data_IF_900812212935
#
_entry.id   IF_900812212935
#
_cell.length_a   1.000
_cell.length_b   1.000
_cell.length_c   1.000
_cell.angle_alpha   90.00
_cell.angle_beta   90.00
_cell.angle_gamma   90.00
#
_symmetry.space_group_name_H-M   'P 1'
#
loop_
_entity.id
_entity.type
_entity.pdbx_description
1 polymer ?
#
# COMPACT_ATOMS: atom_id res chain seq x y z
N UNK A 1 -81.05 37.28 -5.01
CA UNK A 1 -80.09 36.35 -5.09
C UNK A 1 -78.76 36.69 -5.34
N UNK A 2 -77.64 36.38 -4.15
CA UNK A 2 -76.36 37.08 -4.23
C UNK A 2 -75.53 35.70 -3.20
N UNK A 3 -74.73 35.13 -4.12
CA UNK A 3 -74.17 33.99 -3.51
C UNK A 3 -72.69 34.62 -2.85
N UNK A 4 -72.72 34.26 -1.93
CA UNK A 4 -71.66 34.84 -1.07
C UNK A 4 -70.44 33.17 -1.37
N UNK A 5 -69.35 33.65 -1.83
CA UNK A 5 -68.20 32.95 -1.93
C UNK A 5 -67.57 33.01 -1.29
N UNK A 6 -67.77 31.93 -0.03
CA UNK A 6 -66.57 32.32 1.62
C UNK A 6 -65.37 31.31 1.16
N UNK A 7 -63.91 32.65 0.69
CA UNK A 7 -62.99 32.43 0.77
C UNK A 7 -62.33 31.50 1.71
N UNK A 8 -61.92 29.93 1.83
CA UNK A 8 -61.16 29.48 2.36
C UNK A 8 -60.06 29.82 2.36
N UNK A 9 -59.03 30.36 3.66
CA UNK A 9 -57.75 30.93 3.76
C UNK A 9 -57.28 29.27 3.93
N UNK A 10 -56.73 28.71 3.40
CA UNK A 10 -55.60 27.49 3.95
C UNK A 10 -54.09 27.71 4.45
N UNK A 11 -54.73 27.61 5.52
CA UNK A 11 -52.99 27.88 6.15
C UNK A 11 -52.28 26.90 5.58
N UNK A 12 -50.98 26.57 5.02
CA UNK A 12 -50.05 25.76 5.03
C UNK A 12 -49.51 25.96 6.37
N UNK A 13 -49.35 24.81 7.22
CA UNK A 13 -48.29 24.46 8.35
C UNK A 13 -47.17 23.57 7.22
N UNK A 14 -46.02 24.97 7.02
CA UNK A 14 -45.25 24.53 6.76
C UNK A 14 -44.34 23.88 7.65
N UNK A 15 -44.09 22.87 8.00
CA UNK A 15 -43.55 21.89 9.07
C UNK A 15 -42.02 21.95 8.28
N UNK A 16 -41.14 22.90 9.10
CA UNK A 16 -39.75 22.91 8.69
C UNK A 16 -39.60 21.58 9.43
N UNK A 17 -39.26 20.46 8.55
CA UNK A 17 -38.49 19.49 8.57
C UNK A 17 -36.68 19.74 8.51
N UNK A 18 -36.21 20.54 9.80
CA UNK A 18 -35.12 20.60 10.15
C UNK A 18 -34.09 19.29 9.39
N UNK A 19 -34.14 19.09 8.23
CA UNK A 19 -33.08 18.03 7.71
C UNK A 19 -31.71 18.62 8.80
N UNK A 20 -31.21 17.73 10.00
CA UNK A 20 -30.32 17.55 10.24
C UNK A 20 -29.20 16.95 9.27
N UNK A 21 -28.59 18.11 8.22
CA UNK A 21 -27.55 17.22 7.71
C UNK A 21 -26.47 16.92 8.74
N UNK A 22 -26.46 15.32 9.26
CA UNK A 22 -25.20 14.63 9.80
C UNK A 22 -24.04 15.43 8.87
N UNK A 23 -23.49 16.64 9.00
CA UNK A 23 -22.16 16.20 8.61
C UNK A 23 -21.34 15.59 9.36
N UNK A 24 -21.09 13.89 8.56
CA UNK A 24 -20.14 13.51 8.38
C UNK A 24 -18.93 14.30 8.74
N UNK A 25 -18.06 14.18 9.84
CA UNK A 25 -16.34 14.69 9.82
C UNK A 25 -16.18 14.43 8.68
N UNK A 26 -16.07 15.22 7.61
CA UNK A 26 -14.99 15.42 6.38
C UNK A 26 -13.92 15.34 7.49
N UNK A 27 -13.05 13.92 7.56
CA UNK A 27 -11.68 13.38 8.11
C UNK A 27 -11.04 14.20 7.31
N UNK A 28 -10.71 15.28 8.25
CA UNK A 28 -9.77 16.44 7.46
C UNK A 28 -8.17 15.05 6.66
N UNK A 29 -7.69 15.58 6.11
CA UNK A 29 -6.97 15.11 5.31
C UNK A 29 -5.44 14.70 6.12
N UNK A 30 -5.37 14.82 7.41
CA UNK A 30 -4.50 15.21 8.36
C UNK A 30 -3.88 13.74 8.27
N UNK A 31 -4.22 12.87 7.88
CA UNK A 31 -4.03 10.92 7.67
C UNK A 31 -2.59 10.70 6.96
N UNK A 32 -2.83 11.34 5.92
CA UNK A 32 -1.10 11.04 5.04
C UNK A 32 0.07 10.94 5.82
N UNK A 33 0.33 10.86 7.11
CA UNK A 33 1.58 11.25 7.45
C UNK A 33 0.98 9.96 9.16
N UNK A 34 1.97 8.61 8.14
CA UNK A 34 1.61 7.86 9.50
C UNK A 34 1.09 6.56 9.97
N UNK A 35 0.27 6.16 8.77
CA UNK A 35 -0.88 4.84 8.94
C UNK A 35 -0.06 3.33 8.54
N UNK A 36 1.46 3.73 7.91
CA UNK A 36 2.71 2.69 7.56
C UNK A 36 3.89 2.70 8.26
N UNK A 37 4.26 2.46 8.79
CA UNK A 37 6.07 2.09 9.56
C UNK A 37 6.50 1.74 8.20
N UNK A 38 7.34 2.41 7.77
CA UNK A 38 7.89 1.48 6.59
C UNK A 38 9.19 1.24 6.65
N UNK A 39 9.09 -0.16 6.82
CA UNK A 39 10.59 -1.01 7.67
C UNK A 39 11.65 -1.84 6.38
N UNK A 40 11.94 -0.73 6.62
CA UNK A 40 13.45 -1.25 5.78
C UNK A 40 14.29 -2.68 6.48
N UNK A 41 14.26 -3.17 7.61
CA UNK A 41 14.51 -3.66 8.13
C UNK A 41 16.21 -3.76 8.92
N UNK A 42 16.80 -2.50 7.99
CA UNK A 42 17.87 -1.92 7.98
C UNK A 42 18.15 -1.21 9.58
N UNK A 43 19.01 -1.69 9.87
CA UNK A 43 20.06 -1.05 11.09
C UNK A 43 21.12 -0.75 10.87
N UNK A 44 21.17 0.88 11.09
CA UNK A 44 22.16 1.81 11.40
C UNK A 44 22.54 2.24 12.24
N UNK A 45 23.79 2.15 12.43
CA UNK A 45 24.63 3.21 13.52
C UNK A 45 25.25 4.76 12.83
N UNK A 46 24.76 5.60 14.00
CA UNK A 46 25.53 7.02 13.60
C UNK A 46 27.33 6.79 13.24
N UNK A 47 27.64 7.39 12.31
CA UNK A 47 29.34 7.64 12.57
C UNK A 47 30.01 8.59 13.28
N UNK A 48 29.06 9.49 14.56
CA UNK A 48 29.47 10.52 15.24
C UNK A 48 28.20 10.01 16.35
N UNK A 49 28.60 10.91 17.46
CA UNK A 49 28.17 10.73 18.96
C UNK A 49 26.79 11.17 18.73
N UNK A 50 26.50 12.45 17.72
CA UNK A 50 25.37 12.73 17.49
C UNK A 50 24.72 13.13 16.36
N UNK A 51 23.28 12.55 15.79
CA UNK A 51 22.51 13.11 14.69
C UNK A 51 21.53 13.64 14.61
N UNK A 52 21.35 14.47 13.40
CA UNK A 52 21.06 15.32 13.06
C UNK A 52 19.58 15.12 12.34
N UNK A 53 18.21 15.06 12.59
CA UNK A 53 17.29 14.54 12.13
C UNK A 53 16.47 15.97 11.16
N UNK A 54 16.39 15.45 10.24
CA UNK A 54 16.23 16.80 9.48
C UNK A 54 14.37 16.77 8.97
N UNK A 55 13.41 17.61 8.76
CA UNK A 55 12.18 17.15 8.00
C UNK A 55 12.06 16.93 6.75
N UNK A 56 12.90 17.00 6.22
CA UNK A 56 13.00 16.45 4.52
C UNK A 56 14.37 16.03 4.22
N UNK A 57 14.45 15.25 3.18
CA UNK A 57 15.75 15.09 2.71
C UNK A 57 16.71 16.19 2.23
N UNK A 58 16.58 17.11 2.54
CA UNK A 58 17.26 18.48 2.21
C UNK A 58 18.21 18.71 3.06
N UNK A 59 19.70 19.26 2.89
CA UNK A 59 20.58 20.42 3.38
C UNK A 59 19.94 21.75 3.85
N UNK A 60 19.05 21.71 3.24
CA UNK A 60 17.70 23.53 3.44
C UNK A 60 16.58 23.26 4.18
N UNK A 61 16.53 21.75 4.71
CA UNK A 61 15.10 21.64 5.43
C UNK A 61 16.08 21.54 7.31
N UNK A 62 14.63 22.73 7.73
CA UNK A 62 14.95 22.62 9.52
C UNK A 62 15.11 21.15 9.82
N UNK A 63 15.90 21.46 10.97
CA UNK A 63 16.35 20.64 11.96
C UNK A 63 15.38 20.43 12.62
N UNK A 64 14.62 18.68 12.77
CA UNK A 64 13.84 18.78 13.37
C UNK A 64 14.11 18.01 14.93
N UNK A 65 15.22 17.43 15.66
CA UNK A 65 15.88 17.26 16.78
C UNK A 65 17.08 16.59 16.43
N UNK A 66 17.81 16.76 17.72
CA UNK A 66 18.98 15.49 17.76
C UNK A 66 18.55 14.72 19.01
N UNK A 67 19.63 13.56 18.03
CA UNK A 67 19.12 12.11 18.84
C UNK A 67 20.48 11.30 19.36
N UNK A 68 20.85 10.74 20.18
CA UNK A 68 21.49 10.21 20.87
C UNK A 68 21.57 8.92 20.95
N UNK A 69 21.64 8.20 20.38
CA UNK A 69 21.14 6.46 19.66
C UNK A 69 22.69 5.98 18.85
N UNK A 70 22.83 4.38 19.67
CA UNK A 70 24.22 4.07 18.61
C UNK A 70 22.89 3.14 17.68
N UNK A 71 21.87 3.04 17.62
CA UNK A 71 20.83 2.00 16.31
C UNK A 71 19.91 2.87 16.32
N UNK A 72 19.86 3.00 15.30
CA UNK A 72 18.47 3.26 14.18
C UNK A 72 17.84 2.36 13.28
N UNK A 73 16.36 2.22 13.25
CA UNK A 73 15.74 1.61 12.53
C UNK A 73 15.36 2.54 10.76
N UNK A 74 15.87 1.87 9.79
CA UNK A 74 16.53 3.14 8.74
C UNK A 74 14.80 2.12 7.87
N UNK A 75 14.14 3.32 7.82
CA UNK A 75 12.05 3.57 7.17
C UNK A 75 12.53 3.13 5.38
N UNK A 76 13.21 4.35 4.97
CA UNK A 76 13.21 4.28 3.87
C UNK A 76 14.63 5.54 3.36
N UNK A 77 14.68 5.24 1.86
CA UNK A 77 15.63 6.05 1.38
C UNK A 77 15.81 6.87 0.54
N UNK A 78 16.07 8.20 0.18
CA UNK A 78 15.85 9.34 -0.86
C UNK A 78 17.00 9.68 -1.47
N UNK A 79 17.27 9.42 -3.44
CA UNK A 79 19.06 9.85 -3.33
C UNK A 79 19.85 9.34 -2.37
N UNK A 80 20.40 10.22 -1.89
CA UNK A 80 21.80 10.49 -0.48
C UNK A 80 21.12 10.98 1.09
N UNK A 81 19.91 10.83 1.40
CA UNK A 81 19.35 11.02 2.23
C UNK A 81 18.57 9.30 2.81
N UNK A 82 18.53 9.25 4.03
CA UNK A 82 17.89 7.95 4.53
C UNK A 82 17.24 8.59 5.82
N UNK A 83 15.48 8.00 5.85
CA UNK A 83 14.79 8.48 6.41
C UNK A 83 14.98 7.56 7.79
N UNK A 84 14.58 7.53 9.04
CA UNK A 84 15.28 6.60 10.25
C UNK A 84 14.36 6.85 11.31
N UNK A 85 14.17 6.55 11.88
CA UNK A 85 13.29 6.14 13.40
C UNK A 85 13.95 5.51 14.48
N UNK A 86 13.95 6.68 16.03
CA UNK A 86 14.63 6.31 17.06
C UNK A 86 13.59 6.47 18.45
N UNK A 87 13.59 5.65 19.03
CA UNK A 87 12.13 6.07 19.52
C UNK A 87 10.94 6.14 18.62
N UNK A 88 10.54 7.11 19.26
CA UNK A 88 9.25 8.15 18.95
C UNK A 88 9.64 8.58 17.91
N UNK A 89 11.23 9.43 18.23
CA UNK A 89 11.83 10.29 16.99
C UNK A 89 11.57 9.96 15.32
N UNK A 90 11.36 10.44 14.45
CA UNK A 90 11.85 10.14 12.96
C UNK A 90 12.00 11.46 12.12
N UNK A 91 12.79 11.05 11.20
CA UNK A 91 13.43 12.27 10.68
C UNK A 91 14.34 11.72 9.37
N UNK A 92 14.96 12.50 8.49
CA UNK A 92 15.89 12.08 7.64
C UNK A 92 17.16 12.84 7.93
N UNK A 93 18.14 11.94 7.47
CA UNK A 93 20.04 12.27 8.01
C UNK A 93 20.39 11.44 6.33
N UNK A 94 21.62 12.60 6.06
CA UNK A 94 22.56 11.57 5.25
C UNK A 94 23.06 10.58 5.57
N UNK A 95 22.93 10.31 4.32
CA UNK A 95 23.81 8.21 3.99
C UNK A 95 25.30 8.52 4.47
N UNK A 96 25.90 9.38 4.47
CA UNK A 96 27.00 9.56 5.21
C UNK A 96 27.56 9.43 6.36
N UNK A 97 26.03 9.95 7.22
CA UNK A 97 25.73 10.36 8.73
C UNK A 97 25.99 8.46 9.13
N UNK A 98 25.31 7.68 8.71
CA UNK A 98 25.29 6.64 8.60
C UNK A 98 26.16 4.96 8.58
N UNK A 99 26.41 4.23 8.94
CA UNK A 99 27.07 3.27 9.07
C UNK A 99 25.78 2.08 9.37
N UNK A 100 25.62 1.35 7.59
CA UNK A 100 24.55 0.24 7.32
C UNK A 100 25.12 -1.07 8.25
N UNK A 101 24.43 -1.82 9.26
CA UNK A 101 25.35 -2.72 9.59
C UNK A 101 24.89 -3.92 9.41
N UNK A 102 23.47 -4.08 8.51
CA UNK A 102 23.34 -4.87 7.14
C UNK A 102 22.50 -4.55 6.31
N UNK A 103 22.99 -5.38 4.82
CA UNK A 103 21.98 -4.99 3.42
C UNK A 103 20.64 -5.52 3.70
N UNK A 104 19.99 -4.89 3.78
CA UNK A 104 18.56 -5.47 4.33
C UNK A 104 17.76 -6.22 3.52
N UNK A 105 17.00 -6.75 4.02
CA UNK A 105 15.08 -7.33 3.73
C UNK A 105 14.59 -6.46 4.83
N UNK A 106 13.46 -6.08 4.00
CA UNK A 106 11.79 -5.73 4.83
C UNK A 106 11.81 -7.02 5.79
N UNK A 107 11.71 -6.95 7.14
CA UNK A 107 11.37 -8.14 7.94
C UNK A 107 10.00 -8.62 7.69
N UNK A 108 9.85 -9.62 7.11
CA UNK A 108 8.58 -10.07 7.33
C UNK A 108 7.80 -10.08 9.01
N UNK A 109 6.85 -8.99 8.82
CA UNK A 109 5.81 -8.85 10.05
C UNK A 109 4.96 -9.77 9.36
N UNK A 110 3.93 -10.30 9.81
CA UNK A 110 3.21 -11.10 9.58
C UNK A 110 1.62 -9.54 9.56
N UNK A 111 1.87 -8.59 10.91
CA UNK A 111 1.20 -7.41 10.39
C UNK A 111 1.28 -6.87 9.16
N UNK A 112 2.62 -6.67 8.84
CA UNK A 112 2.82 -5.70 7.82
C UNK A 112 2.05 -6.61 6.42
N UNK A 113 2.52 -7.78 6.21
CA UNK A 113 2.02 -8.79 5.17
C UNK A 113 0.31 -8.78 5.15
N UNK A 114 -0.24 -8.48 5.86
CA UNK A 114 -2.12 -8.41 6.45
C UNK A 114 -2.04 -6.91 6.05
N UNK A 115 -1.27 -6.27 6.20
CA UNK A 115 -2.09 -4.38 6.49
C UNK A 115 -1.48 -4.26 4.94
N UNK A 116 -0.43 -4.65 4.02
CA UNK A 116 -0.17 -4.49 2.44
C UNK A 116 -2.14 -5.29 1.86
N UNK A 117 -2.19 -6.40 2.38
CA UNK A 117 -3.40 -6.87 1.56
C UNK A 117 -4.62 -6.01 1.96
N UNK A 118 -5.22 -5.51 3.13
CA UNK A 118 -5.96 -4.76 3.44
C UNK A 118 -5.81 -3.51 2.78
N UNK A 119 -4.92 -2.76 2.72
CA UNK A 119 -4.56 -1.48 2.04
C UNK A 119 -4.83 -1.65 0.62
N UNK A 120 -4.50 -2.79 0.10
CA UNK A 120 -5.04 -3.05 -1.47
C UNK A 120 -6.08 -3.41 -1.30
N UNK A 121 -7.22 -3.92 -0.71
CA UNK A 121 -8.58 -4.41 -0.59
C UNK A 121 -9.57 -3.06 -0.69
N UNK A 122 -8.86 -2.05 -0.10
CA UNK A 122 -9.64 -0.57 -0.16
C UNK A 122 -9.83 -0.51 -1.49
N UNK A 123 -8.85 -0.98 -2.78
CA UNK A 123 -9.49 -0.61 -4.15
C UNK A 123 -10.09 -1.57 -4.75
N UNK A 124 -11.12 -2.91 -4.23
CA UNK A 124 -11.68 -3.47 -4.88
C UNK A 124 -12.68 -2.80 -5.59
N UNK A 125 -13.29 -3.41 -7.11
CA UNK A 125 -13.98 -2.71 -7.99
C UNK A 125 -13.45 -1.28 -8.69
N UNK A 126 -11.63 -1.13 -8.90
CA UNK A 126 -10.99 -0.01 -9.46
C UNK A 126 -10.59 -0.64 -10.89
N UNK A 127 -11.46 -0.35 -12.10
CA UNK A 127 -11.46 -0.84 -13.27
C UNK A 127 -10.26 -1.09 -13.39
N UNK A 128 -9.84 -2.58 -14.64
CA UNK A 128 -8.58 -2.93 -15.02
C UNK A 128 -8.67 -1.92 -16.23
N UNK A 129 -7.36 -0.98 -16.38
CA UNK A 129 -6.79 -0.27 -17.48
C UNK A 129 -5.17 -0.90 -17.79
N UNK A 130 -5.26 -1.55 -19.31
CA UNK A 130 -4.07 -1.90 -19.52
C UNK A 130 -2.97 -0.69 -19.31
N UNK A 131 -2.07 -1.46 -18.90
CA UNK A 131 -0.65 -0.16 -18.50
C UNK A 131 -0.98 0.93 -17.37
N UNK A 132 -2.15 0.88 -17.05
CA UNK A 132 -2.78 1.71 -15.70
C UNK A 132 -1.90 1.54 -14.37
N UNK A 133 -1.59 2.71 -13.55
CA UNK A 133 -0.31 2.99 -12.48
C UNK A 133 -1.35 3.76 -11.54
N UNK A 134 -2.97 3.59 -11.13
CA UNK A 134 -3.75 4.53 -10.41
C UNK A 134 -4.61 3.95 -9.66
N UNK A 135 -4.53 3.66 -8.45
CA UNK A 135 -5.48 2.82 -7.76
C UNK A 135 -6.85 3.52 -7.88
N UNK A 136 -7.32 4.65 -8.23
CA UNK A 136 -8.60 5.15 -8.28
C UNK A 136 -9.44 5.50 -9.56
N UNK A 137 -8.39 5.00 -10.49
CA UNK A 137 -9.29 5.68 -12.06
C UNK A 137 -8.91 4.21 -12.82
N UNK A 138 -7.78 3.57 -12.07
CA UNK A 138 -7.41 2.35 -13.26
C UNK A 138 -6.25 1.86 -12.93
N UNK A 139 -6.10 0.29 -13.08
CA UNK A 139 -4.59 -0.63 -12.94
C UNK A 139 -4.70 -1.37 -13.74
N UNK A 140 -3.44 -1.60 -14.19
CA UNK A 140 -3.55 -3.66 -13.93
C UNK A 140 -2.80 -4.23 -13.24
N UNK A 141 -2.40 -5.32 -13.26
CA UNK A 141 -2.15 -6.50 -12.80
C UNK A 141 -1.08 -6.04 -11.65
N UNK A 142 0.11 -5.61 -12.40
CA UNK A 142 0.82 -5.69 -12.12
C UNK A 142 1.67 -3.75 -11.85
N UNK A 143 0.26 -3.18 -12.11
CA UNK A 143 0.74 -1.66 -11.64
C UNK A 143 0.08 -1.50 -10.13
N UNK A 144 -1.58 -2.78 -10.08
CA UNK A 144 -2.05 -2.68 -8.79
C UNK A 144 -1.10 -3.22 -7.34
N UNK A 145 -0.35 -4.36 -7.78
CA UNK A 145 0.58 -4.89 -6.97
C UNK A 145 1.66 -3.51 -6.65
N UNK A 146 2.45 -3.02 -7.40
CA UNK A 146 3.49 -1.70 -7.23
C UNK A 146 2.65 -0.99 -6.76
N UNK A 147 1.60 -0.19 -7.06
CA UNK A 147 1.00 0.92 -6.03
C UNK A 147 0.61 0.42 -4.65
N UNK A 148 0.11 -0.30 -4.36
CA UNK A 148 0.34 -1.20 -3.17
C UNK A 148 1.27 -0.91 -2.11
N UNK A 149 2.27 -1.95 -2.53
CA UNK A 149 3.94 -2.01 -1.81
C UNK A 149 4.21 -0.56 -1.89
N UNK A 150 4.15 0.52 -3.26
CA UNK A 150 4.83 1.44 -2.63
C UNK A 150 3.88 2.20 -1.63
N UNK A 151 2.37 2.26 -1.73
CA UNK A 151 2.17 2.79 -0.17
C UNK A 151 2.40 2.41 1.20
N UNK A 152 3.68 1.62 1.30
CA UNK A 152 4.38 1.32 2.10
C UNK A 152 5.96 1.35 2.36
N UNK A 153 6.20 2.43 1.25
CA UNK A 153 7.71 2.60 0.60
C UNK A 153 8.33 2.02 0.25
N UNK A 154 7.75 0.45 0.01
CA UNK A 154 8.33 -0.50 -1.11
C UNK A 154 7.95 -0.48 -2.41
N UNK A 155 9.44 -0.52 -3.38
CA UNK A 155 9.68 -0.02 -3.77
C UNK A 155 9.59 -1.71 -5.36
N UNK A 156 8.81 -2.11 -6.19
CA UNK A 156 9.04 -3.18 -6.77
C UNK A 156 8.88 -2.48 -8.50
N UNK A 157 9.46 -3.46 -9.07
CA UNK A 157 9.31 -3.20 -10.95
C UNK A 157 7.64 -3.53 -11.05
N UNK A 158 7.84 -2.22 -12.54
CA UNK A 158 6.75 -1.92 -12.84
C UNK A 158 6.12 -3.21 -13.69
N UNK A 159 6.69 -4.19 -14.10
CA UNK A 159 6.17 -5.02 -15.14
C UNK A 159 6.10 -6.39 -14.29
N UNK A 160 5.17 -7.68 -14.41
CA UNK A 160 5.62 -8.52 -13.55
C UNK A 160 5.74 -9.27 -13.87
N UNK A 161 6.59 -9.86 -15.20
CA UNK A 161 7.66 -10.52 -15.42
C UNK A 161 9.56 -10.06 -14.46
N UNK A 162 9.23 -8.89 -14.26
CA UNK A 162 10.41 -8.47 -13.38
C UNK A 162 10.20 -8.50 -11.90
N UNK A 163 8.81 -8.14 -10.97
CA UNK A 163 8.12 -8.29 -9.96
C UNK A 163 8.79 -9.79 -9.52
N UNK A 164 8.84 -10.90 -9.72
CA UNK A 164 8.93 -11.83 -9.75
C UNK A 164 10.37 -12.07 -9.17
N UNK A 165 11.43 -11.42 -9.46
CA UNK A 165 12.95 -11.56 -8.96
C UNK A 165 13.27 -10.19 -8.03
N UNK A 166 11.76 -9.41 -7.72
CA UNK A 166 12.28 -8.15 -6.37
C UNK A 166 12.21 -9.19 -4.98
N UNK A 167 11.69 -10.51 -5.12
CA UNK A 167 11.88 -10.67 -3.83
C UNK A 167 12.05 -12.25 -4.23
N UNK A 168 12.25 -13.05 -2.64
CA UNK A 168 12.55 -14.29 -2.39
C UNK A 168 11.46 -15.58 -3.18
N UNK A 169 12.07 -16.06 -4.16
CA UNK A 169 11.06 -17.38 -4.76
C UNK A 169 10.42 -18.31 -3.33
N UNK A 170 9.01 -18.45 -3.40
CA UNK A 170 8.07 -19.12 -2.28
C UNK A 170 7.66 -20.19 -2.89
N UNK A 171 7.23 -21.45 -2.30
CA UNK A 171 6.33 -22.59 -2.73
C UNK A 171 5.19 -22.23 -2.43
N UNK A 172 4.28 -22.84 -3.11
CA UNK A 172 2.72 -22.47 -2.75
C UNK A 172 2.22 -22.70 -1.50
N UNK A 173 2.99 -23.99 -0.68
CA UNK A 173 2.44 -24.51 0.46
C UNK A 173 3.50 -23.43 1.49
N UNK A 174 4.16 -22.12 1.08
CA UNK A 174 4.89 -21.61 2.23
C UNK A 174 3.97 -19.88 1.74
N UNK A 175 3.06 -19.63 1.04
CA UNK A 175 2.63 -18.37 0.80
C UNK A 175 2.31 -17.85 2.32
N UNK A 176 2.35 -16.58 2.57
CA UNK A 176 1.99 -15.96 3.15
C UNK A 176 1.50 -14.75 2.93
N UNK A 177 0.51 -13.96 4.05
CA UNK A 177 -0.04 -12.48 3.17
C UNK A 177 0.91 -11.87 2.96
N UNK A 178 0.82 -10.82 1.83
CA UNK A 178 1.59 -9.97 1.42
C UNK A 178 2.61 -11.07 -0.25
N UNK A 179 2.32 -12.04 0.30
CA UNK A 179 3.55 -12.88 -1.32
C UNK A 179 2.86 -12.26 -2.19
N UNK A 180 3.75 -12.01 -3.36
CA UNK A 180 3.05 -11.86 -4.91
C UNK A 180 2.96 -13.55 -5.58
N UNK A 181 1.98 -13.54 -5.93
CA UNK A 181 1.64 -14.35 -7.08
C UNK A 181 1.51 -14.51 -8.65
N UNK A 182 2.12 -15.25 -9.28
CA UNK A 182 2.31 -14.91 -10.29
C UNK A 182 1.86 -16.33 -11.21
N UNK A 183 1.10 -15.89 -12.43
CA UNK A 183 0.67 -16.95 -12.91
C UNK A 183 1.23 -16.80 -14.76
N UNK A 184 0.78 -17.78 -15.92
CA UNK A 184 0.71 -17.57 -17.25
C UNK A 184 -0.50 -17.95 -17.52
N UNK A 185 -1.00 -16.79 -18.08
CA UNK A 185 -2.59 -16.39 -18.32
C UNK A 185 -2.63 -16.51 -19.58
N UNK A 186 -1.34 -16.69 -20.91
CA UNK A 186 -1.54 -16.30 -22.18
C UNK A 186 -1.68 -17.25 -22.77
N UNK A 187 -2.49 -18.43 -22.54
CA UNK A 187 -2.99 -19.34 -22.90
C UNK A 187 -2.27 -20.94 -22.31
N UNK A 188 -1.93 -21.61 -22.72
CA UNK A 188 -1.35 -22.86 -22.36
C UNK A 188 -0.05 -22.40 -21.50
N UNK A 189 -0.23 -23.10 -20.32
CA UNK A 189 0.78 -22.85 -19.23
C UNK A 189 1.93 -22.93 -19.97
N UNK A 190 2.96 -22.39 -20.01
CA UNK A 190 4.41 -22.20 -20.51
C UNK A 190 5.48 -21.76 -19.59
N UNK A 191 4.93 -21.67 -18.42
CA UNK A 191 5.89 -20.34 -17.11
C UNK A 191 6.17 -19.18 -17.25
N UNK A 192 5.33 -19.05 -18.42
CA UNK A 192 6.26 -17.12 -19.00
C UNK A 192 4.87 -16.76 -18.13
N UNK A 193 5.82 -15.55 -17.34
CA UNK A 193 4.77 -15.07 -16.28
C UNK A 193 3.95 -13.74 -17.26
N UNK A 194 2.62 -13.98 -17.19
CA UNK A 194 1.46 -12.68 -17.78
C UNK A 194 0.88 -11.69 -16.60
N UNK A 195 0.07 -12.63 -15.53
CA UNK A 195 0.06 -12.26 -14.40
C UNK A 195 0.42 -11.72 -13.31
N UNK A 196 -0.30 -11.29 -12.04
CA UNK A 196 0.15 -11.34 -11.07
C UNK A 196 -0.63 -10.61 -9.98
N UNK A 197 -0.61 -11.56 -8.57
CA UNK A 197 -1.43 -10.63 -7.77
C UNK A 197 -0.64 -10.91 -6.43
N UNK A 198 -1.55 -10.12 -4.83
CA UNK A 198 -1.20 -10.24 -3.89
C UNK A 198 -1.90 -11.07 -3.03
N UNK A 199 -1.23 -12.25 -2.50
CA UNK A 199 -1.66 -13.22 -1.69
C UNK A 199 -2.45 -12.93 -0.64
N UNK A 200 -3.53 -12.79 -0.50
CA UNK A 200 -4.15 -12.49 0.96
C UNK A 200 -4.34 -13.53 1.63
N UNK A 201 -3.85 -14.48 1.93
CA UNK A 201 -4.58 -15.46 2.90
C UNK A 201 -5.54 -16.57 2.38
N UNK A 202 -5.72 -17.12 3.27
CA UNK A 202 -6.72 -18.83 2.87
C UNK A 202 -7.17 -19.06 1.63
N UNK A 203 -6.01 -19.21 0.70
CA UNK A 203 -5.66 -19.79 -0.49
C UNK A 203 -6.20 -18.38 -1.50
N UNK A 204 -6.55 -17.27 -0.73
CA UNK A 204 -7.39 -16.73 -1.80
C UNK A 204 -5.97 -14.96 -2.31
N UNK A 205 -6.37 -14.29 -3.32
CA UNK A 205 -5.01 -13.18 -3.81
C UNK A 205 -6.34 -12.11 -4.19
N UNK A 206 -5.17 -10.65 -3.99
CA UNK A 206 -5.91 -9.92 -4.63
C UNK A 206 -5.22 -9.30 -5.95
N UNK A 207 -6.03 -8.99 -7.17
CA UNK A 207 -5.48 -8.67 -8.57
C UNK A 207 -6.19 -7.76 -9.23
N UNK A 208 -5.86 -7.48 -10.44
CA UNK A 208 -6.77 -6.73 -10.90
C UNK A 208 -6.75 -7.56 -12.18
N UNK A 209 -8.16 -8.03 -12.22
CA UNK A 209 -8.72 -8.92 -13.48
C UNK A 209 -9.47 -8.12 -14.63
N UNK A 210 -9.13 -8.55 -15.66
CA UNK A 210 -9.72 -7.55 -17.02
C UNK A 210 -10.81 -7.57 -17.20
N UNK A 211 -12.14 -8.09 -16.69
CA UNK A 211 -13.55 -8.07 -16.74
C UNK A 211 -13.64 -7.52 -15.45
N UNK A 212 -13.51 -7.52 -14.37
CA UNK A 212 -13.75 -7.57 -12.99
C UNK A 212 -13.11 -6.39 -12.30
N UNK A 213 -12.08 -5.96 -13.16
CA UNK A 213 -11.27 -5.35 -12.32
C UNK A 213 -11.00 -5.60 -11.32
N UNK A 214 -9.98 -4.34 -10.00
CA UNK A 214 -9.47 -5.43 -8.70
C UNK A 214 -10.45 -5.96 -8.09
N UNK A 215 -9.88 -7.52 -7.91
CA UNK A 215 -10.77 -8.50 -6.81
C UNK A 215 -9.92 -9.33 -6.30
N UNK A 216 -10.78 -10.31 -5.67
CA UNK A 216 -10.20 -11.07 -4.81
C UNK A 216 -10.39 -13.01 -5.49
N UNK A 217 -9.52 -13.61 -5.75
CA UNK A 217 -9.57 -14.45 -6.75
C UNK A 217 -9.42 -15.78 -5.71
N UNK A 218 -9.97 -17.44 -5.82
CA UNK A 218 -9.12 -18.37 -5.36
C UNK A 218 -8.14 -18.90 -5.89
N UNK A 219 -7.00 -19.14 -5.56
CA UNK A 219 -5.93 -20.37 -6.18
C UNK A 219 -6.34 -21.34 -6.37
N UNK A 220 -7.21 -21.96 -5.70
CA UNK A 220 -7.45 -23.48 -6.02
C UNK A 220 -9.10 -23.49 -7.11
N UNK A 221 -9.26 -22.41 -7.68
CA UNK A 221 -10.32 -22.19 -8.54
C UNK A 221 -9.16 -23.18 -10.14
N UNK A 222 -9.95 -23.97 -10.67
CA UNK A 222 -9.68 -24.22 -12.30
C UNK A 222 -8.87 -23.86 -13.13
N UNK A 223 -8.97 -22.83 -13.04
CA UNK A 223 -8.21 -21.42 -14.14
C UNK A 223 -6.91 -21.19 -13.56
N UNK A 224 -6.47 -20.93 -12.06
CA UNK A 224 -5.25 -20.56 -11.37
C UNK A 224 -4.85 -21.23 -10.63
N UNK A 225 -5.44 -22.41 -10.82
CA UNK A 225 -4.48 -23.60 -10.61
C UNK A 225 -3.52 -24.55 -11.36
N UNK A 226 -4.91 -24.43 -13.05
CA UNK A 226 -3.67 -24.51 -13.83
C UNK A 226 -2.51 -23.17 -14.77
N UNK A 227 -2.84 -22.59 -14.36
CA UNK A 227 -2.07 -21.16 -14.43
C UNK A 227 -1.20 -21.06 -13.76
N UNK A 228 -1.05 -21.62 -12.21
CA UNK A 228 -0.35 -21.01 -11.44
C UNK A 228 1.36 -21.09 -11.80
N UNK A 229 2.52 -20.32 -11.78
CA UNK A 229 4.31 -20.25 -12.05
C UNK A 229 4.72 -20.65 -10.71
N UNK A 230 4.42 -19.67 -9.80
CA UNK A 230 5.35 -19.50 -8.32
C UNK A 230 4.92 -18.24 -7.96
N UNK A 231 5.49 -18.39 -6.44
CA UNK A 231 5.03 -17.02 -5.35
C UNK A 231 6.58 -16.33 -5.58
N UNK A 232 6.38 -15.22 -5.06
CA UNK A 232 7.91 -14.31 -4.84
C UNK A 232 7.59 -13.49 -3.17
N UNK A 233 8.32 -13.60 -2.43
CA UNK A 233 8.43 -12.56 -1.19
C UNK A 233 8.98 -11.54 -1.14
N UNK A 234 8.39 -10.58 -1.35
CA UNK A 234 9.28 -9.35 -1.00
C UNK A 234 9.11 -8.58 0.63
N UNK A 235 8.69 -9.37 1.47
CA UNK A 235 8.53 -9.01 2.70
C UNK A 235 9.99 -10.25 3.25
N UNK A 236 10.79 -10.03 3.53
CA UNK A 236 11.97 -11.33 4.17
C UNK A 236 11.46 -11.45 5.60
N UNK A 237 12.15 -12.55 6.06
CA UNK A 237 12.29 -12.70 7.99
C UNK A 237 13.46 -12.14 8.44
N UNK A 238 13.68 -11.65 9.47
CA UNK A 238 15.07 -11.16 10.15
C UNK A 238 15.33 -12.50 10.48
#
# INVERSE_FOLDING_TARGET
MKRQIKRLVCYSLISMIAMSILRMPVMASTHKQNIFPSYTGLKARAKGNELTLNSYPSTYSQVKTEVESDTFYVLGSNNNWYRIRSGEKEGWVPKESLQIKDEAFVPYSKVLGEEIVEFGKLFIGTPYVWGGNDLQKGVDCSGLTKKVFEGFDIHISRVSRSQVNDGVHVKKSELRPGDLVFFDTSGVNTGKISHVGIYAGDGQFLHADCTRGVTLSRLSSNYYTKNYVTGSRIIHEV
#
